data_IF_837013287585
#
_entry.id   IF_837013287585
#
_cell.length_a   1.000
_cell.length_b   1.000
_cell.length_c   1.000
_cell.angle_alpha   90.00
_cell.angle_beta   90.00
_cell.angle_gamma   90.00
#
_symmetry.space_group_name_H-M   'P 1'
#
loop_
_entity.id
_entity.type
_entity.pdbx_description
1 polymer ?
#
# COMPACT_ATOMS: atom_id res chain seq x y z
N UNK A 1 -8.57 -36.32 5.06
CA UNK A 1 -8.56 -35.70 3.73
C UNK A 1 -9.11 -34.69 3.54
N UNK A 2 -10.58 -34.93 4.03
CA UNK A 2 -11.58 -33.51 3.82
C UNK A 2 -11.09 -32.46 3.95
N UNK A 3 -10.12 -32.13 5.23
CA UNK A 3 -9.41 -31.35 6.07
C UNK A 3 -8.29 -30.43 5.08
N UNK A 4 -7.98 -31.83 4.20
CA UNK A 4 -6.73 -31.06 3.53
C UNK A 4 -7.26 -30.46 2.12
N UNK A 5 -8.27 -31.30 1.47
CA UNK A 5 -8.83 -30.74 0.41
C UNK A 5 -8.92 -29.44 0.70
N UNK A 6 -9.70 -28.93 1.79
CA UNK A 6 -9.86 -27.47 2.31
C UNK A 6 -8.99 -26.39 2.26
N UNK A 7 -8.24 -27.26 3.01
CA UNK A 7 -7.01 -26.31 2.73
C UNK A 7 -5.99 -25.80 1.45
N UNK A 8 -6.38 -26.77 0.88
CA UNK A 8 -6.18 -26.43 -0.97
C UNK A 8 -6.77 -25.64 -1.84
N UNK A 9 -7.81 -25.77 -1.20
CA UNK A 9 -9.01 -24.38 -1.93
C UNK A 9 -8.40 -23.11 -1.03
N UNK A 10 -8.47 -23.27 -0.20
CA UNK A 10 -7.81 -21.99 0.48
C UNK A 10 -6.97 -21.18 0.64
N UNK A 11 -5.84 -21.64 -0.06
CA UNK A 11 -4.65 -21.22 -0.94
C UNK A 11 -4.85 -20.80 -2.13
N UNK A 12 -5.54 -22.01 -3.26
CA UNK A 12 -6.28 -21.65 -4.19
C UNK A 12 -6.70 -20.18 -4.32
N UNK A 13 -7.98 -19.87 -3.81
CA UNK A 13 -8.47 -18.49 -3.38
C UNK A 13 -7.62 -17.58 -3.30
N UNK A 14 -6.04 -17.71 -2.39
CA UNK A 14 -4.98 -16.80 -2.00
C UNK A 14 -4.25 -16.30 -2.91
N UNK A 15 -4.16 -17.44 -3.78
CA UNK A 15 -3.40 -17.29 -4.70
C UNK A 15 -4.22 -16.33 -6.06
N UNK A 16 -5.24 -16.77 -6.48
CA UNK A 16 -6.24 -16.28 -7.31
C UNK A 16 -6.60 -14.56 -6.97
N UNK A 17 -6.62 -14.08 -5.77
CA UNK A 17 -6.78 -12.93 -5.04
C UNK A 17 -5.50 -12.67 -5.05
N UNK A 18 -4.20 -12.75 -4.67
CA UNK A 18 -3.22 -12.33 -5.08
C UNK A 18 -2.82 -11.66 -6.99
N UNK A 19 -3.44 -13.05 -7.55
CA UNK A 19 -3.07 -12.59 -9.51
C UNK A 19 -3.81 -11.41 -9.74
N UNK A 20 -5.31 -11.45 -9.24
CA UNK A 20 -6.12 -10.44 -9.37
C UNK A 20 -5.64 -9.46 -9.21
N UNK A 21 -5.71 -8.97 -7.85
CA UNK A 21 -5.34 -7.72 -7.02
C UNK A 21 -3.49 -6.84 -7.85
N UNK A 22 -2.46 -7.95 -8.38
CA UNK A 22 -0.99 -7.64 -8.41
C UNK A 22 -1.83 -7.28 -10.44
N UNK A 23 -2.54 -8.46 -11.22
CA UNK A 23 -2.69 -8.06 -12.20
C UNK A 23 -3.83 -7.47 -12.95
N UNK A 24 -4.82 -7.44 -12.63
CA UNK A 24 -6.12 -6.74 -12.85
C UNK A 24 -6.43 -5.71 -12.42
N UNK A 25 -6.67 -4.99 -11.17
CA UNK A 25 -6.96 -4.64 -10.26
C UNK A 25 -5.62 -4.22 -9.87
N UNK A 26 -5.42 -3.17 -9.74
CA UNK A 26 -4.23 -2.58 -9.71
C UNK A 26 -3.57 -2.39 -8.11
N UNK A 27 -2.79 -3.14 -7.45
CA UNK A 27 -2.31 -3.06 -6.20
C UNK A 27 -2.85 -1.91 -5.47
N UNK A 28 -2.20 -0.21 -5.76
CA UNK A 28 -1.63 0.91 -5.72
C UNK A 28 -3.31 1.44 -5.54
N UNK A 29 -3.81 1.57 -4.02
CA UNK A 29 -4.98 2.30 -3.79
C UNK A 29 -5.02 4.06 -3.30
N UNK A 30 -6.14 4.40 -3.20
CA UNK A 30 -5.91 5.43 -2.54
C UNK A 30 -5.04 6.05 -1.23
N UNK A 31 -5.18 4.48 -0.41
CA UNK A 31 -4.72 4.84 0.93
C UNK A 31 -3.10 4.47 1.05
N UNK A 32 -2.65 4.02 0.07
CA UNK A 32 -1.12 4.29 -0.23
C UNK A 32 -0.72 5.48 -0.55
N UNK A 33 -1.19 6.89 -0.95
CA UNK A 33 -1.35 8.20 -0.67
C UNK A 33 -0.55 8.58 0.72
N UNK A 34 -1.83 8.74 1.77
CA UNK A 34 -1.40 9.26 2.96
C UNK A 34 -0.35 8.23 3.89
N UNK A 35 -0.66 6.84 3.35
CA UNK A 35 0.56 6.13 3.83
C UNK A 35 2.13 6.59 3.49
N UNK A 36 2.23 7.13 2.23
CA UNK A 36 3.68 7.48 1.63
C UNK A 36 4.14 8.62 1.97
N UNK A 37 3.09 9.49 2.17
CA UNK A 37 3.24 11.37 2.76
C UNK A 37 3.58 10.84 4.58
N UNK A 38 3.09 10.21 5.13
CA UNK A 38 3.42 9.94 6.81
C UNK A 38 4.70 9.34 6.82
N UNK A 39 5.05 8.15 5.74
CA UNK A 39 6.17 8.19 5.95
C UNK A 39 7.54 9.01 5.48
N UNK A 40 7.12 9.51 4.55
CA UNK A 40 8.16 10.65 4.49
C UNK A 40 8.46 12.00 5.45
N UNK A 41 7.42 12.42 6.14
CA UNK A 41 7.61 12.93 7.51
C UNK A 41 8.01 11.88 8.51
N UNK A 42 7.86 11.05 8.92
CA UNK A 42 8.17 9.89 9.32
C UNK A 42 10.06 10.14 9.42
N UNK A 43 10.26 10.05 8.46
CA UNK A 43 12.11 10.25 7.91
C UNK A 43 12.60 11.72 8.08
N UNK A 44 11.70 12.31 8.23
CA UNK A 44 11.67 14.01 8.89
C UNK A 44 11.69 14.97 7.66
N UNK A 45 11.10 14.39 6.39
CA UNK A 45 10.56 15.60 5.67
C UNK A 45 9.41 16.55 5.86
N UNK A 46 9.51 17.87 5.73
CA UNK A 46 8.65 18.85 5.61
C UNK A 46 7.46 18.60 4.87
N UNK A 47 6.22 19.14 5.51
CA UNK A 47 4.69 18.77 4.94
C UNK A 47 4.59 18.73 3.46
N UNK A 48 5.14 20.03 3.04
CA UNK A 48 5.20 20.40 1.30
C UNK A 48 6.47 19.69 0.83
N UNK A 49 7.75 19.11 1.08
CA UNK A 49 8.46 17.79 0.65
C UNK A 49 7.81 16.63 0.48
N UNK A 50 7.13 16.23 1.42
CA UNK A 50 6.63 15.24 2.20
C UNK A 50 5.84 14.87 0.96
N UNK A 51 4.44 16.18 0.92
CA UNK A 51 3.55 16.20 -0.64
C UNK A 51 4.15 16.15 -1.52
N UNK A 52 4.99 16.52 -2.12
CA UNK A 52 6.03 16.41 -3.39
C UNK A 52 6.37 15.39 -3.75
N UNK A 53 6.80 14.22 -3.06
CA UNK A 53 7.41 13.19 -3.04
C UNK A 53 6.73 12.24 -3.13
N UNK A 54 5.48 12.28 -2.55
CA UNK A 54 4.14 11.62 -2.39
C UNK A 54 3.60 11.69 -3.88
N UNK A 55 3.43 12.25 -4.32
CA UNK A 55 2.93 12.67 -5.81
C UNK A 55 4.25 12.42 -7.31
N UNK A 56 4.89 12.87 -6.72
CA UNK A 56 6.34 12.36 -7.72
C UNK A 56 6.69 11.08 -7.78
N UNK A 57 6.78 10.09 -6.60
CA UNK A 57 6.73 8.49 -6.64
C UNK A 57 5.95 8.45 -7.26
N UNK A 58 4.72 8.35 -6.79
CA UNK A 58 3.36 8.23 -7.43
C UNK A 58 3.39 7.60 -8.72
N UNK A 59 3.45 8.83 -9.66
CA UNK A 59 4.07 9.07 -10.77
C UNK A 59 4.95 8.19 -11.62
N UNK A 60 6.12 7.51 -10.95
CA UNK A 60 7.15 7.04 -11.28
C UNK A 60 6.47 5.65 -11.30
N UNK A 61 5.74 5.37 -10.09
CA UNK A 61 5.60 3.81 -10.07
C UNK A 61 3.88 3.82 -10.80
N UNK A 62 3.28 4.26 -10.84
CA UNK A 62 1.92 3.58 -11.53
C UNK A 62 1.81 4.72 -13.38
N UNK A 63 1.18 4.01 -14.27
CA UNK A 63 0.61 4.34 -15.02
C UNK A 63 0.03 5.71 -15.58
N UNK A 64 -0.11 6.81 -16.12
CA UNK A 64 -1.02 7.73 -16.20
C UNK A 64 -2.44 7.96 -15.68
N UNK A 65 -3.25 6.62 -16.46
CA UNK A 65 -4.13 6.42 -15.97
C UNK A 65 -4.54 6.53 -14.56
N UNK A 66 -3.79 5.69 -14.18
CA UNK A 66 -3.85 5.51 -12.48
C UNK A 66 -3.83 6.08 -11.61
N UNK A 67 -2.56 7.13 -11.97
CA UNK A 67 -2.04 8.06 -11.71
C UNK A 67 -3.12 9.43 -11.20
N UNK A 68 -3.95 9.24 -12.70
CA UNK A 68 -5.14 10.19 -12.81
C UNK A 68 -6.45 10.02 -12.18
N UNK A 69 -6.53 8.61 -12.06
CA UNK A 69 -7.81 7.95 -10.87
C UNK A 69 -7.26 8.22 -10.06
N UNK A 70 -5.93 8.19 -8.89
CA UNK A 70 -5.79 7.63 -7.60
C UNK A 70 -4.90 9.61 -7.16
N UNK A 71 -4.88 10.01 -8.33
CA UNK A 71 -4.40 11.99 -7.56
C UNK A 71 -5.88 12.58 -7.44
N UNK A 72 -6.75 12.48 -8.75
CA UNK A 72 -7.68 13.37 -9.36
C UNK A 72 -8.88 13.02 -9.54
N UNK A 73 -9.25 11.83 -9.49
CA UNK A 73 -10.36 11.53 -9.78
C UNK A 73 -11.69 12.63 -8.70
N UNK A 74 -12.16 13.29 -9.22
CA UNK A 74 -12.97 13.84 -8.21
C UNK A 74 -12.77 14.98 -7.59
N UNK A 75 -13.85 15.69 -6.84
CA UNK A 75 -13.05 17.13 -5.90
C UNK A 75 -12.05 16.73 -4.74
N UNK A 76 -12.61 15.83 -4.34
CA UNK A 76 -11.89 15.75 -2.99
C UNK A 76 -10.15 15.48 -3.29
N UNK A 77 -10.26 14.38 -4.05
CA UNK A 77 -8.51 13.92 -4.51
C UNK A 77 -8.20 15.01 -5.15
N UNK A 78 -8.56 15.15 -6.06
CA UNK A 78 -7.65 16.60 -6.41
C UNK A 78 -7.63 17.87 -5.73
N UNK A 79 -8.52 17.91 -4.37
CA UNK A 79 -8.35 19.06 -3.44
C UNK A 79 -7.02 18.92 -2.79
N UNK A 80 -6.72 17.00 -2.34
CA UNK A 80 -5.75 16.45 -1.64
C UNK A 80 -4.35 16.88 -2.30
N UNK A 81 -4.56 16.84 -3.96
CA UNK A 81 -3.23 16.86 -4.83
C UNK A 81 -3.10 18.36 -4.76
N UNK A 82 -3.91 19.09 -4.66
CA UNK A 82 -3.20 20.44 -5.00
C UNK A 82 -2.70 21.54 -3.26
N UNK A 83 -3.42 20.95 -2.53
CA UNK A 83 -2.65 21.40 -1.52
C UNK A 83 -2.62 20.39 -0.13
N UNK A 84 -0.81 20.77 -0.17
CA UNK A 84 0.27 19.80 1.11
C UNK A 84 -0.91 19.88 2.42
N UNK A 85 -1.64 20.97 2.62
CA UNK A 85 -2.25 21.29 3.73
C UNK A 85 -3.32 20.25 4.33
N UNK A 86 -4.32 20.04 3.12
CA UNK A 86 -5.19 19.58 2.81
C UNK A 86 -5.03 17.35 3.06
N UNK A 87 -3.96 17.35 2.71
CA UNK A 87 -3.20 16.04 2.92
C UNK A 87 -2.71 15.77 3.61
N UNK A 88 -2.39 16.55 4.65
CA UNK A 88 -1.56 16.26 5.87
C UNK A 88 -2.88 16.69 6.91
N UNK A 89 -3.77 17.28 6.59
CA UNK A 89 -4.84 17.10 7.49
C UNK A 89 -5.90 15.69 7.72
N UNK A 90 -5.54 14.73 6.73
CA UNK A 90 -6.12 13.58 6.60
C UNK A 90 -5.18 12.70 7.24
N UNK A 91 -3.88 12.81 7.94
CA UNK A 91 -2.82 11.74 8.28
C UNK A 91 -2.82 11.58 9.60
N UNK A 92 -3.47 11.90 10.33
CA UNK A 92 -3.99 11.46 11.70
C UNK A 92 -4.88 10.49 11.88
N UNK A 93 -5.47 10.11 10.63
CA UNK A 93 -6.03 9.03 10.72
C UNK A 93 -5.55 7.47 10.18
N UNK A 94 -4.29 7.92 9.48
CA UNK A 94 -3.56 7.19 8.44
C UNK A 94 -1.91 6.44 9.57
N UNK A 95 -1.64 7.69 10.14
CA UNK A 95 -0.40 7.83 11.11
C UNK A 95 -0.69 7.05 12.44
N UNK A 96 -1.73 6.80 12.78
CA UNK A 96 -2.25 6.39 14.17
C UNK A 96 -1.91 4.88 14.41
N UNK A 97 -1.16 4.50 13.26
CA UNK A 97 -0.50 3.27 13.39
C UNK A 97 1.12 3.71 13.10
N UNK A 98 2.14 3.92 14.18
CA UNK A 98 2.91 4.02 13.57
C UNK A 98 3.69 2.91 13.40
N UNK A 99 3.74 1.53 13.97
CA UNK A 99 3.92 0.21 13.60
C UNK A 99 4.26 -0.13 12.24
N UNK A 100 2.98 0.45 11.62
CA UNK A 100 2.90 0.31 9.73
C UNK A 100 3.69 0.93 9.01
N UNK A 101 4.29 2.35 9.53
CA UNK A 101 5.04 3.21 8.78
C UNK A 101 6.44 2.63 8.68
N UNK A 102 6.76 2.28 10.31
CA UNK A 102 7.83 1.57 10.64
C UNK A 102 8.52 0.80 9.78
N UNK A 103 7.10 -0.67 9.93
CA UNK A 103 7.63 -1.57 8.50
C UNK A 103 8.01 -1.19 7.45
N UNK A 104 6.87 -0.22 6.50
CA UNK A 104 7.29 0.48 5.32
C UNK A 104 8.71 0.81 5.16
N UNK A 105 9.06 1.72 6.15
CA UNK A 105 10.54 2.28 6.21
C UNK A 105 11.58 1.19 6.37
N UNK A 106 11.35 -0.09 6.89
CA UNK A 106 12.31 -0.94 7.18
C UNK A 106 12.31 -1.96 6.03
N UNK A 107 11.35 -2.16 5.36
CA UNK A 107 10.85 -2.92 3.90
C UNK A 107 11.60 -2.18 2.53
N UNK A 108 11.85 -0.36 2.56
CA UNK A 108 11.87 0.29 1.48
C UNK A 108 13.37 0.07 1.91
N UNK A 109 14.26 0.08 2.69
CA UNK A 109 15.35 0.66 3.06
C UNK A 109 16.49 -0.89 2.87
N UNK A 110 15.62 -1.74 3.23
CA UNK A 110 16.58 -3.38 3.39
C UNK A 110 16.15 -3.14 1.49
N UNK A 111 15.25 -3.58 1.27
CA UNK A 111 15.27 -3.53 -0.30
C UNK A 111 15.55 -2.73 -1.38
N UNK A 112 16.40 -1.77 -0.76
CA UNK A 112 16.24 -0.81 -1.52
C UNK A 112 15.01 -0.21 -2.99
N UNK A 113 13.77 -0.31 -2.35
CA UNK A 113 12.49 -0.31 -3.22
C UNK A 113 11.73 1.20 -2.87
N UNK A 114 10.38 1.65 -3.72
CA UNK A 114 9.60 2.59 -3.75
C UNK A 114 9.02 2.28 -1.98
N UNK A 115 8.13 3.56 -1.54
CA UNK A 115 7.73 3.45 -0.62
C UNK A 115 6.44 2.27 -1.07
N UNK A 116 5.74 2.98 -2.34
CA UNK A 116 4.82 2.30 -2.95
C UNK A 116 4.72 0.71 -3.21
N UNK A 117 6.19 0.44 -3.87
CA UNK A 117 6.54 -1.10 -3.67
C UNK A 117 6.89 -1.70 -2.48
N UNK A 118 7.34 -0.88 -1.21
CA UNK A 118 7.47 -1.92 0.28
C UNK A 118 5.68 -2.28 0.54
N UNK A 119 4.89 -1.21 0.25
CA UNK A 119 3.42 -1.51 0.57
C UNK A 119 2.80 -2.49 -0.27
N UNK A 120 2.95 -2.79 -1.07
CA UNK A 120 2.76 -3.90 -2.18
C UNK A 120 3.07 -4.79 -1.52
N UNK A 121 4.53 -5.44 -1.67
CA UNK A 121 5.27 -6.36 -1.14
C UNK A 121 4.78 -6.99 -0.02
N UNK A 122 4.80 -6.11 1.49
CA UNK A 122 4.29 -6.09 2.42
C UNK A 122 3.11 -6.91 2.88
N UNK A 123 2.15 -6.66 1.74
CA UNK A 123 0.90 -6.80 1.19
C UNK A 123 0.63 -7.95 0.71
N UNK A 124 1.07 -8.57 -0.30
CA UNK A 124 1.26 -9.39 -0.45
C UNK A 124 2.26 -10.68 0.06
N UNK A 125 3.03 -10.57 1.18
CA UNK A 125 3.86 -11.38 2.15
C UNK A 125 2.63 -12.24 3.09
N UNK A 126 1.77 -10.53 3.55
CA UNK A 126 0.68 -10.48 4.72
C UNK A 126 0.08 -11.76 4.35
N UNK A 127 -1.08 -11.44 3.12
CA UNK A 127 -1.94 -12.80 2.58
C UNK A 127 -0.94 -14.45 2.57
N UNK A 128 0.16 -14.14 1.62
CA UNK A 128 0.82 -15.44 1.70
C UNK A 128 0.73 -15.75 2.93
N UNK A 129 1.44 -15.27 3.66
CA UNK A 129 1.96 -16.11 5.09
C UNK A 129 0.73 -16.00 6.21
N UNK A 130 -0.20 -15.30 5.97
CA UNK A 130 -2.06 -16.13 6.18
C UNK A 130 -2.20 -17.45 6.01
N UNK A 131 -2.36 -17.76 4.51
CA UNK A 131 -2.54 -18.32 3.98
C UNK A 131 -2.09 -19.79 4.41
N UNK A 132 -0.38 -19.39 4.11
CA UNK A 132 0.35 -20.80 4.60
C UNK A 132 -0.22 -20.99 5.99
N UNK A 133 -0.07 -19.87 7.30
CA UNK A 133 -0.89 -20.56 8.36
C UNK A 133 -1.85 -21.02 8.65
N UNK A 134 -2.87 -20.43 7.44
CA UNK A 134 -3.93 -21.77 8.08
C UNK A 134 -4.45 -22.36 7.34
N UNK A 135 -3.14 -23.26 6.31
CA UNK A 135 -3.10 -24.34 5.80
C UNK A 135 -2.05 -25.08 7.22
N UNK A 136 -1.43 -24.17 7.69
CA UNK A 136 -0.77 -25.14 8.85
C UNK A 136 -1.27 -25.50 10.03
N UNK A 137 -2.05 -24.77 10.44
CA UNK A 137 -2.84 -24.69 11.79
C UNK A 137 -4.08 -25.50 11.65
N UNK A 138 -4.68 -25.89 10.46
CA UNK A 138 -6.21 -26.29 10.09
C UNK A 138 -5.61 -28.07 9.11
N UNK A 139 -4.06 -28.38 9.14
CA UNK A 139 -3.59 -29.22 8.57
C UNK A 139 -3.76 -30.71 9.68
#
# INVERSE_FOLDING_TARGET
MMIRAINCIFLIFALIFIFQKTEKEHYYNWDAIPYSMGLHIYEGRSVDEAHYLTYYNLREEVGPRLFQDLCCSGKYRSDQFSSSENLNSMLPMYVSKPGYISLISAVKNVFNISEYQAMKYISIYAVLSLSLLFMLIIA
#
